data_IF_947205918569
#
_entry.id   IF_947205918569
#
_cell.length_a   1.000
_cell.length_b   1.000
_cell.length_c   1.000
_cell.angle_alpha   90.00
_cell.angle_beta   90.00
_cell.angle_gamma   90.00
#
_symmetry.space_group_name_H-M   'P 1'
#
loop_
_entity.id
_entity.type
_entity.pdbx_description
1 polymer ?
#
# COMPACT_ATOMS: atom_id res chain seq x y z
N UNK A 1 43.89 8.00 21.29
CA UNK A 1 43.05 7.72 20.44
C UNK A 1 43.35 6.87 19.19
N UNK A 2 43.46 5.64 19.12
CA UNK A 2 44.55 4.68 18.14
C UNK A 2 43.66 5.39 16.65
N UNK A 3 44.26 6.48 15.78
CA UNK A 3 43.74 6.98 14.31
C UNK A 3 43.89 5.24 13.32
N UNK A 4 42.44 4.44 13.04
CA UNK A 4 42.64 3.76 12.24
C UNK A 4 43.21 4.12 10.92
N UNK A 5 44.18 3.18 10.52
CA UNK A 5 44.77 3.18 8.92
C UNK A 5 43.97 3.21 7.79
N UNK A 6 44.41 4.02 6.72
CA UNK A 6 43.84 4.23 5.36
C UNK A 6 43.76 2.41 4.84
N UNK A 7 44.32 1.62 5.05
CA UNK A 7 44.44 -0.02 4.74
C UNK A 7 42.81 -0.25 5.65
N UNK A 8 42.96 -0.12 6.92
CA UNK A 8 41.84 -0.92 7.90
C UNK A 8 40.36 0.00 7.38
N UNK A 9 39.99 1.18 7.21
CA UNK A 9 39.13 1.97 6.54
C UNK A 9 38.61 1.09 5.14
N UNK A 10 39.47 1.36 4.09
CA UNK A 10 39.37 0.48 2.73
C UNK A 10 38.69 -0.67 3.15
N UNK A 11 39.41 -1.79 3.80
CA UNK A 11 38.92 -3.56 4.42
C UNK A 11 37.53 -3.68 4.87
N UNK A 12 37.49 -2.34 5.89
CA UNK A 12 35.98 -2.22 6.42
C UNK A 12 34.72 -1.70 5.40
N UNK A 13 35.47 -1.15 4.28
CA UNK A 13 34.59 -0.60 3.29
C UNK A 13 34.29 -1.86 2.02
N UNK A 14 35.53 -2.40 1.58
CA UNK A 14 35.06 -3.93 1.44
C UNK A 14 34.46 -4.84 2.13
N UNK A 15 34.84 -5.08 2.77
CA UNK A 15 33.80 -6.22 3.95
C UNK A 15 32.26 -5.87 3.86
N UNK A 16 32.12 -4.37 3.97
CA UNK A 16 30.57 -3.57 4.02
C UNK A 16 29.80 -4.13 2.82
N UNK A 17 30.70 -3.76 1.61
CA UNK A 17 29.83 -3.98 0.01
C UNK A 17 30.22 -5.71 -0.11
N UNK A 18 30.59 -6.57 0.19
CA UNK A 18 30.74 -8.27 -0.05
C UNK A 18 29.58 -8.16 0.83
N UNK A 19 29.20 -8.07 2.11
CA UNK A 19 27.79 -8.23 3.11
C UNK A 19 26.50 -7.56 2.13
N UNK A 20 27.02 -6.12 1.63
CA UNK A 20 25.41 -5.55 0.85
C UNK A 20 25.22 -6.89 -0.39
N UNK A 21 26.20 -7.19 -0.86
CA UNK A 21 26.07 -7.90 -2.56
C UNK A 21 25.59 -9.13 -1.88
N UNK A 22 25.88 -9.76 -0.91
CA UNK A 22 25.43 -11.30 -0.43
C UNK A 22 23.97 -10.91 -0.06
N UNK A 23 23.74 -9.92 0.75
CA UNK A 23 22.75 -9.75 1.19
C UNK A 23 21.41 -9.64 0.22
N UNK A 24 21.25 -8.52 -1.03
CA UNK A 24 21.05 -8.29 -1.86
C UNK A 24 20.64 -9.43 -2.98
N UNK A 25 21.71 -10.30 -3.51
CA UNK A 25 21.79 -11.76 -3.74
C UNK A 25 20.43 -12.53 -3.33
N UNK A 26 20.60 -12.97 -1.83
CA UNK A 26 20.13 -13.85 -0.75
C UNK A 26 18.36 -13.48 -0.67
N UNK A 27 17.95 -12.03 -0.43
CA UNK A 27 17.30 -11.56 0.77
C UNK A 27 16.50 -10.09 0.38
N UNK A 28 17.28 -9.34 -0.83
CA UNK A 28 16.01 -8.53 -1.34
C UNK A 28 15.54 -8.47 -2.56
N UNK A 29 15.11 -9.76 -2.61
CA UNK A 29 13.93 -9.92 -3.86
C UNK A 29 12.81 -8.80 -3.70
N UNK A 30 12.53 -8.34 -4.53
CA UNK A 30 10.94 -7.55 -4.91
C UNK A 30 11.19 -6.24 -3.88
N UNK A 31 12.24 -5.67 -4.06
CA UNK A 31 12.45 -3.87 -3.60
C UNK A 31 11.75 -3.71 -2.08
N UNK A 32 11.73 -5.00 -0.76
CA UNK A 32 11.44 -4.75 0.06
C UNK A 32 12.39 -5.00 1.40
N UNK A 33 12.72 -3.95 2.26
CA UNK A 33 14.18 -4.13 3.60
C UNK A 33 13.90 -5.39 4.47
N UNK A 34 14.49 -6.08 3.79
CA UNK A 34 15.01 -7.73 4.52
C UNK A 34 15.84 -7.83 5.58
N UNK A 35 15.94 -8.47 6.14
CA UNK A 35 17.08 -8.82 7.01
C UNK A 35 17.39 -9.88 6.98
N UNK A 36 19.19 -10.32 6.76
CA UNK A 36 19.52 -11.56 6.83
C UNK A 36 19.50 -11.98 8.33
N UNK A 37 18.75 -12.95 9.18
CA UNK A 37 19.04 -13.86 10.19
C UNK A 37 19.99 -15.07 10.20
N UNK A 38 20.49 -15.56 10.99
CA UNK A 38 21.07 -16.62 11.21
C UNK A 38 20.89 -17.37 12.74
N UNK A 39 21.69 -18.25 12.87
CA UNK A 39 21.07 -19.20 13.95
C UNK A 39 21.75 -18.53 15.31
N UNK A 40 22.69 -17.14 14.90
CA UNK A 40 23.07 -16.79 16.38
C UNK A 40 22.22 -14.82 16.42
N UNK A 41 20.81 -15.33 15.88
CA UNK A 41 20.46 -13.95 15.72
C UNK A 41 19.92 -14.31 17.84
N UNK A 42 18.72 -15.39 17.71
CA UNK A 42 18.31 -15.22 18.86
C UNK A 42 19.12 -15.54 19.99
N UNK A 43 19.24 -14.74 21.12
CA UNK A 43 20.22 -14.96 22.03
C UNK A 43 19.58 -15.37 23.58
N UNK A 44 18.12 -15.41 23.28
CA UNK A 44 17.47 -16.31 24.38
C UNK A 44 16.57 -17.19 23.80
N UNK A 45 15.95 -18.15 24.57
CA UNK A 45 15.51 -19.04 23.61
C UNK A 45 13.29 -18.75 23.49
N UNK A 46 13.18 -19.34 22.70
CA UNK A 46 13.57 -20.61 21.79
C UNK A 46 14.59 -20.17 20.97
N UNK A 47 15.29 -20.90 20.66
CA UNK A 47 16.97 -20.48 19.27
C UNK A 47 16.54 -20.81 18.10
N UNK A 48 16.81 -20.43 17.08
CA UNK A 48 16.77 -20.62 15.82
C UNK A 48 17.84 -21.50 14.99
N UNK A 49 17.53 -23.09 14.66
CA UNK A 49 18.56 -24.00 14.64
C UNK A 49 18.55 -24.25 12.77
N UNK A 50 17.09 -23.66 11.94
CA UNK A 50 17.19 -23.91 10.86
C UNK A 50 18.09 -23.34 9.68
N UNK A 51 19.00 -22.40 10.08
CA UNK A 51 19.90 -22.00 8.93
C UNK A 51 19.89 -20.66 8.63
N UNK A 52 21.03 -19.93 7.82
CA UNK A 52 20.63 -18.26 7.88
C UNK A 52 18.93 -18.26 6.93
N UNK A 53 18.41 -17.49 7.08
CA UNK A 53 16.80 -16.85 6.59
C UNK A 53 16.40 -15.57 6.22
N UNK A 54 15.88 -15.16 5.79
CA UNK A 54 15.85 -13.59 5.38
C UNK A 54 13.86 -13.49 6.22
N UNK A 55 14.43 -12.06 7.02
CA UNK A 55 12.99 -11.99 7.29
C UNK A 55 12.81 -10.44 6.75
N UNK A 56 11.94 -10.32 5.97
CA UNK A 56 11.07 -8.58 5.51
C UNK A 56 10.14 -8.49 6.53
N UNK A 57 10.15 -7.72 7.20
CA UNK A 57 9.44 -7.14 7.90
C UNK A 57 8.31 -6.52 7.33
N UNK A 58 8.51 -5.91 6.35
CA UNK A 58 7.03 -5.82 5.47
C UNK A 58 7.32 -6.08 4.21
N UNK A 59 6.05 -7.33 4.14
CA UNK A 59 5.38 -7.36 3.02
C UNK A 59 4.78 -6.63 2.57
N UNK A 60 5.49 -6.14 0.67
CA UNK A 60 4.68 -5.11 0.28
C UNK A 60 3.21 -5.75 0.51
N UNK A 61 2.46 -6.42 0.19
CA UNK A 61 1.08 -7.03 0.59
C UNK A 61 0.67 -6.59 1.81
N UNK A 62 0.92 -6.08 2.56
CA UNK A 62 0.57 -5.60 4.05
C UNK A 62 1.17 -3.94 4.11
N UNK A 63 1.16 -3.20 2.88
CA UNK A 63 1.51 -1.92 2.68
C UNK A 63 -0.27 -1.79 2.13
N UNK A 64 -0.73 -0.39 3.36
CA UNK A 64 -1.80 -0.32 3.14
C UNK A 64 -2.40 1.80 3.48
N UNK A 65 -3.50 2.41 2.94
CA UNK A 65 -4.02 3.00 3.25
C UNK A 65 -5.18 3.30 4.07
N UNK A 66 -5.09 4.25 5.34
CA UNK A 66 -6.58 4.11 6.05
C UNK A 66 -7.36 5.55 6.27
N UNK A 67 -8.11 5.42 6.17
CA UNK A 67 -9.19 6.56 6.87
C UNK A 67 -9.81 6.36 7.94
N UNK A 68 -9.67 6.51 8.88
CA UNK A 68 -10.02 6.74 10.63
C UNK A 68 -11.35 7.74 10.84
N UNK A 69 -12.21 7.35 10.84
CA UNK A 69 -13.46 8.34 11.35
C UNK A 69 -14.35 8.06 12.70
N UNK A 70 -13.42 8.90 13.95
CA UNK A 70 -14.01 9.12 15.02
C UNK A 70 -15.33 10.53 15.53
N UNK A 71 -16.90 10.21 15.92
CA UNK A 71 -17.46 11.08 16.14
C UNK A 71 -18.70 10.93 16.46
N UNK A 72 -19.67 11.65 17.14
CA UNK A 72 -20.45 10.85 17.85
C UNK A 72 -21.57 9.80 17.14
N UNK A 73 -21.42 9.55 15.86
CA UNK A 73 -22.25 8.96 15.16
C UNK A 73 -21.77 7.69 14.40
N UNK A 74 -20.83 7.65 14.14
CA UNK A 74 -19.44 6.60 13.70
C UNK A 74 -18.16 6.66 13.95
N UNK A 75 -17.65 5.33 14.42
CA UNK A 75 -16.56 4.83 14.80
C UNK A 75 -16.07 3.82 13.45
N UNK A 76 -15.43 4.29 12.69
CA UNK A 76 -14.96 3.41 11.41
C UNK A 76 -13.67 3.35 10.76
N UNK A 77 -13.37 2.59 10.50
CA UNK A 77 -12.26 2.35 10.21
C UNK A 77 -12.19 1.63 8.47
N UNK A 78 -11.73 2.14 7.91
CA UNK A 78 -11.50 1.73 6.20
C UNK A 78 -9.91 1.97 5.47
N UNK A 79 -9.51 0.82 4.84
CA UNK A 79 -8.34 0.67 4.50
C UNK A 79 -8.39 -0.06 3.00
N UNK A 80 -7.33 0.88 2.21
CA UNK A 80 -6.96 0.12 0.87
C UNK A 80 -5.39 -0.64 0.64
N UNK A 81 -5.14 -1.74 0.50
CA UNK A 81 -3.77 -2.39 0.64
C UNK A 81 -3.10 -1.92 -1.18
N UNK A 82 -2.41 -1.54 -1.17
CA UNK A 82 -1.33 -1.73 -2.60
C UNK A 82 -1.77 -2.82 -3.35
N UNK A 83 -2.74 -4.15 -2.61
CA UNK A 83 -2.69 -5.56 -3.48
C UNK A 83 -4.30 -5.09 -4.07
N UNK A 84 -4.75 -4.11 -3.27
CA UNK A 84 -6.40 -4.62 -4.31
C UNK A 84 -7.37 -4.54 -3.01
N UNK A 85 -6.84 -5.41 -2.15
CA UNK A 85 -7.62 -5.68 -0.65
C UNK A 85 -8.03 -4.71 -0.39
N UNK A 86 -9.24 -4.19 -0.03
CA UNK A 86 -10.38 -3.22 0.70
C UNK A 86 -10.76 -4.20 1.94
N UNK A 87 -10.66 -2.85 3.07
CA UNK A 87 -10.68 -3.39 4.51
C UNK A 87 -11.90 -2.29 5.25
N UNK A 88 -13.00 -2.62 5.79
CA UNK A 88 -13.90 -1.79 6.66
C UNK A 88 -14.39 -2.48 7.85
N UNK A 89 -14.48 -1.86 8.95
CA UNK A 89 -14.64 -2.14 9.84
C UNK A 89 -15.24 -0.71 11.01
N UNK A 90 -16.34 -1.34 11.21
CA UNK A 90 -17.23 -0.36 12.26
C UNK A 90 -17.12 -0.93 13.72
N UNK A 91 -16.30 0.11 14.11
CA UNK A 91 -15.97 -0.01 15.52
C UNK A 91 -17.00 -0.08 16.49
N UNK A 92 -18.18 0.69 16.65
CA UNK A 92 -19.49 0.58 17.22
C UNK A 92 -19.53 -0.69 17.56
N UNK A 93 -20.03 -1.54 16.64
CA UNK A 93 -20.10 -2.94 16.56
C UNK A 93 -19.21 -4.07 16.58
N UNK A 94 -17.99 -3.85 15.99
CA UNK A 94 -17.13 -4.61 16.36
C UNK A 94 -15.55 -3.95 16.52
N UNK A 95 -15.74 -3.39 18.16
CA UNK A 95 -14.50 -3.04 18.28
C UNK A 95 -12.92 -3.79 18.32
N UNK A 96 -13.05 -4.90 18.06
CA UNK A 96 -11.94 -5.60 17.99
C UNK A 96 -11.57 -6.08 16.56
N UNK A 97 -11.99 -5.14 15.39
CA UNK A 97 -11.96 -5.57 14.22
C UNK A 97 -11.90 -6.85 13.46
N UNK A 98 -12.59 -8.09 14.01
CA UNK A 98 -12.54 -8.86 13.92
C UNK A 98 -12.73 -9.80 12.71
N UNK A 99 -14.26 -8.66 12.34
CA UNK A 99 -15.21 -9.07 10.64
C UNK A 99 -14.63 -8.17 10.24
N UNK A 100 -14.01 -8.54 8.67
CA UNK A 100 -14.09 -7.61 7.43
C UNK A 100 -15.55 -7.05 7.07
N UNK A 101 -15.88 -6.05 6.92
CA UNK A 101 -17.29 -5.72 6.75
C UNK A 101 -17.93 -5.07 5.44
N UNK A 102 -16.42 -5.24 4.16
CA UNK A 102 -16.73 -3.99 3.07
C UNK A 102 -17.76 -4.60 2.49
N UNK A 103 -18.18 -6.02 2.84
CA UNK A 103 -19.95 -6.58 1.98
C UNK A 103 -20.57 -5.74 2.11
N UNK A 104 -20.86 -5.16 3.60
CA UNK A 104 -21.77 -3.88 4.45
C UNK A 104 -21.98 -2.83 3.51
N UNK A 105 -21.04 -2.70 3.10
CA UNK A 105 -21.10 -0.53 2.71
C UNK A 105 -21.76 -0.53 1.26
N UNK A 106 -22.31 0.25 1.19
CA UNK A 106 -23.11 0.55 -0.18
C UNK A 106 -21.91 1.17 -0.61
N UNK A 107 -22.08 1.09 -2.83
CA UNK A 107 -21.52 1.61 -3.65
C UNK A 107 -21.11 2.60 -3.55
N UNK A 108 -21.84 3.62 -3.00
CA UNK A 108 -21.92 5.11 -2.95
C UNK A 108 -20.83 5.48 -1.49
N UNK A 109 -20.81 4.91 -0.63
CA UNK A 109 -20.30 5.43 0.67
C UNK A 109 -19.13 4.30 0.48
N UNK A 110 -19.21 3.29 -0.18
CA UNK A 110 -17.21 2.82 -0.56
C UNK A 110 -16.67 3.91 -1.73
N UNK A 111 -17.40 4.62 -2.34
CA UNK A 111 -16.56 5.60 -3.29
C UNK A 111 -16.19 6.69 -2.51
N UNK A 112 -17.14 7.12 -2.06
CA UNK A 112 -16.71 8.38 -1.09
C UNK A 112 -15.89 7.89 0.30
N UNK A 113 -15.63 6.89 0.95
CA UNK A 113 -14.37 6.92 1.24
C UNK A 113 -13.10 6.30 0.83
N UNK A 114 -13.20 6.05 -0.87
CA UNK A 114 -12.29 5.99 -1.39
C UNK A 114 -11.66 7.47 -1.70
N UNK A 115 -12.80 8.27 -2.02
CA UNK A 115 -12.11 9.63 -2.93
C UNK A 115 -11.30 10.78 -0.89
N UNK A 116 -12.42 10.72 -0.04
CA UNK A 116 -11.66 10.84 0.87
C UNK A 116 -10.28 10.68 1.13
N UNK A 117 -10.47 9.16 1.16
CA UNK A 117 -8.58 8.63 1.34
C UNK A 117 -7.63 9.21 0.22
N UNK A 118 -7.71 8.66 -0.96
CA UNK A 118 -7.15 9.46 -2.04
C UNK A 118 -7.03 11.02 -1.70
N UNK A 119 -7.70 11.97 -1.50
CA UNK A 119 -7.69 13.42 -0.85
C UNK A 119 -6.53 13.27 0.01
N UNK A 120 -6.78 12.76 1.47
CA UNK A 120 -5.97 12.93 2.62
C UNK A 120 -4.42 12.31 1.92
N UNK A 121 -4.36 11.41 0.93
CA UNK A 121 -2.79 11.05 0.43
C UNK A 121 -2.21 12.14 0.29
N UNK A 122 -3.26 13.06 -0.55
CA UNK A 122 -2.06 13.95 -1.58
C UNK A 122 -2.16 15.47 -0.46
N UNK A 123 -2.84 15.84 0.21
CA UNK A 123 -3.01 16.81 1.15
C UNK A 123 -1.50 16.82 1.69
N UNK A 124 -1.36 18.41 2.05
CA UNK A 124 -0.45 18.93 2.66
C UNK A 124 -0.65 19.88 3.40
N UNK A 125 -0.25 20.14 5.00
CA UNK A 125 -0.53 21.06 5.83
C UNK A 125 -2.06 20.74 6.46
N UNK A 126 -1.77 21.61 7.37
CA UNK A 126 -3.10 21.75 8.23
C UNK A 126 -4.36 22.17 7.26
N UNK A 127 -4.33 23.55 6.62
CA UNK A 127 -5.24 23.68 5.51
C UNK A 127 -5.87 23.06 4.50
N UNK A 128 -4.95 22.20 3.78
CA UNK A 128 -5.61 21.59 2.61
C UNK A 128 -6.11 19.90 3.25
N UNK A 129 -5.77 19.46 4.20
CA UNK A 129 -5.45 18.33 5.03
C UNK A 129 -7.09 18.16 5.45
N UNK A 130 -7.37 19.07 6.19
CA UNK A 130 -8.27 19.66 7.35
C UNK A 130 -9.93 19.13 6.04
N UNK A 131 -10.45 17.87 6.15
CA UNK A 131 -12.28 17.67 5.55
C UNK A 131 -13.13 18.81 5.84
N UNK A 132 -13.73 19.84 5.61
CA UNK A 132 -14.65 20.19 5.86
C UNK A 132 -15.72 19.46 5.12
N UNK A 133 -16.26 19.27 6.02
CA UNK A 133 -17.67 18.11 5.78
C UNK A 133 -18.67 18.91 5.17
N UNK A 134 -18.52 19.47 4.16
CA UNK A 134 -19.89 20.10 3.43
C UNK A 134 -19.93 19.00 2.43
N UNK A 135 -19.68 18.33 2.00
CA UNK A 135 -19.84 16.81 1.39
C UNK A 135 -20.23 15.41 1.90
N UNK A 136 -20.97 15.43 2.44
CA UNK A 136 -22.09 14.60 3.43
C UNK A 136 -23.65 14.93 3.41
N UNK A 137 -24.38 15.09 2.40
CA UNK A 137 -25.49 15.39 2.24
C UNK A 137 -25.97 13.79 2.50
N UNK A 138 -26.45 13.36 3.54
CA UNK A 138 -27.18 12.02 3.68
C UNK A 138 -28.82 11.90 2.87
N UNK A 139 -28.80 13.46 2.34
CA UNK A 139 -30.43 14.14 2.18
C UNK A 139 -30.54 14.76 0.47
N UNK A 140 -29.91 13.89 -0.29
CA UNK A 140 -30.08 13.70 -1.37
C UNK A 140 -30.88 12.77 -2.45
N UNK A 141 -31.00 11.75 -1.76
CA UNK A 141 -32.14 10.91 -1.91
C UNK A 141 -33.61 11.19 -1.97
N UNK A 142 -34.18 12.43 -2.80
CA UNK A 142 -35.21 12.58 -3.03
C UNK A 142 -36.39 11.65 -3.17
N UNK A 143 -36.85 11.14 -2.07
CA UNK A 143 -37.72 9.81 -2.76
C UNK A 143 -39.10 10.63 -3.29
N UNK A 144 -38.80 10.58 -4.92
CA UNK A 144 -40.05 10.48 -5.59
C UNK A 144 -41.02 9.35 -5.25
N UNK A 145 -41.76 9.58 -4.99
CA UNK A 145 -42.89 8.36 -5.07
C UNK A 145 -44.16 8.62 -6.03
N UNK A 146 -43.39 7.83 -7.04
CA UNK A 146 -44.14 7.35 -8.02
C UNK A 146 -44.38 6.00 -8.44
N UNK A 147 -45.53 5.36 -8.99
CA UNK A 147 -46.09 4.24 -9.04
C UNK A 147 -45.05 3.24 -9.90
N UNK A 148 -45.27 2.23 -9.72
CA UNK A 148 -44.80 0.17 -10.39
C UNK A 148 -45.01 0.62 -11.82
N UNK A 149 -43.99 0.15 -12.40
CA UNK A 149 -44.24 -0.91 -13.69
C UNK A 149 -42.72 -1.69 -13.80
N UNK A 150 -43.11 -3.04 -14.53
CA UNK A 150 -41.59 -3.53 -14.70
C UNK A 150 -40.56 -3.55 -16.45
N UNK A 151 -39.50 -3.53 -15.94
CA UNK A 151 -38.87 -4.65 -16.81
C UNK A 151 -37.19 -4.41 -17.06
N UNK A 152 -36.67 -5.53 -16.93
CA UNK A 152 -35.07 -5.46 -16.97
C UNK A 152 -34.85 -5.03 -18.59
N UNK A 153 -33.43 -4.68 -19.04
CA UNK A 153 -33.09 -5.69 -19.40
C UNK A 153 -31.46 -5.18 -18.68
N UNK A 154 -30.97 -6.53 -18.35
CA UNK A 154 -28.82 -6.89 -17.95
C UNK A 154 -28.46 -6.21 -18.75
N UNK A 155 -27.39 -5.17 -17.78
CA UNK A 155 -26.07 -4.09 -18.84
C UNK A 155 -25.22 -4.43 -17.89
N UNK A 156 -23.90 -4.93 -18.24
CA UNK A 156 -22.56 -5.36 -17.77
C UNK A 156 -21.88 -5.09 -17.24
N UNK A 157 -21.46 -5.07 -15.91
CA UNK A 157 -20.69 -4.40 -14.59
C UNK A 157 -19.06 -4.58 -14.81
N UNK A 158 -18.36 -4.94 -16.10
CA UNK A 158 -17.11 -5.30 -16.17
C UNK A 158 -16.11 -4.11 -16.44
N UNK A 159 -16.61 -2.95 -16.35
CA UNK A 159 -16.05 -1.83 -16.94
C UNK A 159 -15.06 -1.27 -16.03
N UNK A 160 -15.45 -1.19 -14.72
CA UNK A 160 -15.57 -0.32 -13.81
C UNK A 160 -13.38 -1.15 -13.06
N UNK A 161 -13.75 -2.01 -13.32
CA UNK A 161 -12.22 -2.48 -13.13
C UNK A 161 -10.65 -2.67 -13.78
N UNK A 162 -11.91 -2.21 -15.24
CA UNK A 162 -10.14 -2.10 -16.26
C UNK A 162 -9.80 -0.57 -16.03
N UNK A 163 -10.71 0.30 -15.54
CA UNK A 163 -9.94 1.85 -15.77
C UNK A 163 -9.04 2.10 -14.81
N UNK A 164 -9.30 1.24 -13.61
CA UNK A 164 -8.50 1.56 -12.26
C UNK A 164 -7.10 1.20 -12.80
N UNK A 165 -6.60 0.11 -13.15
CA UNK A 165 -5.29 -0.81 -13.49
C UNK A 165 -4.56 0.09 -14.56
N UNK A 166 -5.19 1.32 -15.18
CA UNK A 166 -4.28 2.54 -16.56
C UNK A 166 -3.77 3.34 -15.45
N UNK A 167 -5.08 3.98 -14.77
CA UNK A 167 -4.35 5.42 -14.16
C UNK A 167 -3.17 5.18 -12.95
N UNK A 168 -2.76 3.95 -12.26
CA UNK A 168 -2.40 3.28 -11.37
C UNK A 168 -0.86 3.28 -11.75
N UNK A 169 -0.18 3.06 -13.21
CA UNK A 169 0.82 3.22 -13.42
C UNK A 169 1.68 4.65 -13.34
N UNK A 170 0.82 5.78 -13.73
CA UNK A 170 1.48 6.96 -14.32
C UNK A 170 1.72 8.18 -13.13
N UNK A 171 0.86 8.12 -11.92
CA UNK A 171 1.25 9.11 -10.63
C UNK A 171 2.27 8.81 -10.10
N UNK A 172 3.24 7.70 -9.99
CA UNK A 172 4.07 7.56 -8.93
C UNK A 172 5.65 7.29 -9.29
N UNK A 173 5.31 7.95 -10.79
CA UNK A 173 7.19 8.25 -11.97
C UNK A 173 7.51 9.45 -11.58
N UNK A 174 7.04 10.53 -11.08
CA UNK A 174 7.38 12.16 -11.30
C UNK A 174 8.25 12.52 -10.10
N UNK A 175 9.14 11.27 -9.64
CA UNK A 175 9.98 11.99 -8.49
C UNK A 175 11.68 11.53 -8.85
N UNK A 176 11.85 11.18 -9.39
CA UNK A 176 13.29 11.40 -9.66
C UNK A 176 13.83 10.98 -11.23
N UNK A 177 13.69 12.56 -12.24
CA UNK A 177 14.40 12.58 -13.23
C UNK A 177 15.35 13.71 -13.56
N UNK A 178 17.30 12.91 -13.38
CA UNK A 178 17.86 14.03 -13.21
C UNK A 178 19.44 13.12 -13.20
N UNK A 179 19.91 12.49 -14.42
CA UNK A 179 21.22 12.46 -14.76
C UNK A 179 20.48 10.64 -15.26
N UNK A 180 21.21 10.35 -16.57
CA UNK A 180 22.10 10.33 -17.78
C UNK A 180 21.57 10.08 -18.72
N UNK A 181 22.21 10.75 -19.89
CA UNK A 181 21.80 10.15 -20.81
C UNK A 181 23.00 9.01 -21.37
N UNK A 182 22.37 8.22 -22.27
CA UNK A 182 23.19 7.69 -23.46
C UNK A 182 23.40 6.06 -23.34
N UNK A 183 22.71 5.45 -23.61
CA UNK A 183 22.93 4.28 -24.51
C UNK A 183 22.23 3.44 -25.30
N UNK A 184 22.38 3.55 -26.90
CA UNK A 184 21.00 2.95 -28.07
C UNK A 184 21.35 1.51 -27.75
N UNK A 185 20.92 0.37 -27.89
CA UNK A 185 21.38 -0.25 -28.37
C UNK A 185 19.36 -1.28 -29.18
N UNK A 186 19.75 -1.42 -29.86
CA UNK A 186 18.46 -1.73 -31.05
C UNK A 186 18.95 -3.54 -30.58
N UNK A 187 18.25 -4.38 -30.52
CA UNK A 187 18.08 -6.05 -31.40
C UNK A 187 16.54 -6.28 -31.32
N UNK A 188 15.60 -7.12 -32.30
CA UNK A 188 14.48 -6.88 -32.08
C UNK A 188 14.25 -8.82 -31.84
N UNK A 189 12.84 -8.89 -31.36
CA UNK A 189 12.43 -10.15 -30.36
C UNK A 189 12.18 -11.48 -32.10
N UNK A 190 12.24 -12.27 -31.49
CA UNK A 190 11.60 -13.81 -31.93
C UNK A 190 11.28 -14.20 -31.07
N UNK A 191 9.73 -14.84 -31.44
CA UNK A 191 8.90 -15.96 -30.90
C UNK A 191 9.54 -17.09 -31.15
N UNK A 192 9.56 -17.79 -30.30
CA UNK A 192 8.93 -19.35 -30.78
C UNK A 192 8.76 -19.93 -29.37
#
# INVERSE_FOLDING_TARGET
MKRKTKEERLSKKLRKMKKKAQLEKECLSEKIHCFRHDNDHWKTAPLWSAGPFCFCMNANNNTYNCLRTINSTHNLLYCEFVTGMITYYNLRIDPFELQNRVSQLKPEERSYLHNQLRTLMKCRGRTSCTLNNNNYSPAAVKVNARKVNHQTPLHNSNTYNQRIKSRRYDDFGSRFEGANRGHTSHIGGRSV
#
